data_IF_908818145066
#
_entry.id   IF_908818145066
#
_cell.length_a   1.000
_cell.length_b   1.000
_cell.length_c   1.000
_cell.angle_alpha   90.00
_cell.angle_beta   90.00
_cell.angle_gamma   90.00
#
_symmetry.space_group_name_H-M   'P 1'
#
loop_
_entity.id
_entity.type
_entity.pdbx_description
1 polymer ?
#
# COMPACT_ATOMS: atom_id res chain seq x y z
N UNK A 1 17.65 62.98 75.42
CA UNK A 1 16.09 63.82 75.28
C UNK A 1 16.06 63.58 73.72
N UNK A 2 15.16 63.14 73.59
CA UNK A 2 14.23 62.87 72.41
C UNK A 2 14.30 62.25 70.57
N UNK A 3 14.59 61.40 69.93
CA UNK A 3 13.16 61.35 68.90
C UNK A 3 13.03 61.90 68.18
N UNK A 4 12.77 61.54 66.68
CA UNK A 4 12.28 60.17 65.69
C UNK A 4 12.06 60.75 64.50
N UNK A 5 11.87 60.00 63.60
CA UNK A 5 11.15 60.06 62.45
C UNK A 5 11.60 60.69 61.52
N UNK A 6 11.85 60.29 59.91
CA UNK A 6 11.40 59.70 59.19
C UNK A 6 10.63 60.50 58.00
N UNK A 7 10.95 60.31 56.28
CA UNK A 7 10.26 59.89 55.21
C UNK A 7 11.07 60.23 54.23
N UNK A 8 11.18 58.87 53.38
CA UNK A 8 9.91 58.74 52.42
C UNK A 8 10.13 59.47 51.04
N UNK A 9 11.06 59.43 49.84
CA UNK A 9 10.19 58.93 48.99
C UNK A 9 11.44 58.41 47.67
N UNK A 10 11.16 57.43 47.06
CA UNK A 10 11.42 56.65 45.47
C UNK A 10 11.98 57.94 45.01
N UNK A 11 12.40 57.48 43.39
CA UNK A 11 12.45 56.31 42.78
C UNK A 11 13.57 56.46 41.58
N UNK A 12 13.82 55.18 40.87
CA UNK A 12 14.60 55.07 39.30
C UNK A 12 16.08 54.59 40.01
N UNK A 13 16.29 53.45 40.32
CA UNK A 13 17.37 52.36 40.10
C UNK A 13 16.69 51.62 38.36
N UNK A 14 17.95 51.49 37.49
CA UNK A 14 17.59 51.26 36.64
C UNK A 14 17.79 50.21 36.18
N UNK A 15 17.20 49.04 36.67
CA UNK A 15 17.76 47.50 36.00
C UNK A 15 17.26 46.94 34.55
N UNK A 16 18.48 46.93 33.96
CA UNK A 16 18.11 46.75 32.14
C UNK A 16 17.74 44.86 32.58
N UNK A 17 16.21 45.43 32.03
CA UNK A 17 16.00 44.15 31.91
C UNK A 17 16.16 43.13 30.76
N UNK A 18 17.23 42.35 30.52
CA UNK A 18 17.26 41.66 29.49
C UNK A 18 16.23 40.78 29.28
N UNK A 19 15.58 41.17 28.17
CA UNK A 19 14.27 40.23 28.00
C UNK A 19 15.14 38.95 26.77
N UNK A 20 15.39 37.45 27.67
CA UNK A 20 15.76 36.56 26.30
C UNK A 20 14.71 36.16 25.63
N UNK A 21 15.15 36.57 24.13
CA UNK A 21 14.17 35.54 23.87
C UNK A 21 15.03 34.31 23.56
N UNK A 22 13.75 33.43 24.09
CA UNK A 22 13.96 31.98 23.70
C UNK A 22 13.03 31.30 22.39
N UNK A 23 13.96 31.40 21.48
CA UNK A 23 12.82 30.77 20.75
C UNK A 23 13.00 29.54 20.26
N UNK A 24 12.07 28.95 20.77
CA UNK A 24 10.92 27.70 20.36
C UNK A 24 11.39 27.74 18.90
N UNK A 25 12.67 27.03 18.65
CA UNK A 25 12.42 26.12 17.73
C UNK A 25 11.83 24.91 18.30
N UNK A 26 10.53 24.80 17.82
CA UNK A 26 9.36 23.62 17.85
C UNK A 26 10.03 23.22 16.31
N UNK A 27 11.28 21.72 16.62
CA UNK A 27 11.69 21.06 15.72
C UNK A 27 10.66 19.98 14.98
N UNK A 28 10.55 20.48 13.31
CA UNK A 28 9.61 19.80 13.02
C UNK A 28 10.64 18.13 13.29
N UNK A 29 9.68 17.23 13.53
CA UNK A 29 10.03 16.01 14.36
C UNK A 29 9.79 15.59 12.82
N UNK A 30 10.83 15.07 11.98
CA UNK A 30 10.70 14.52 10.65
C UNK A 30 10.04 12.62 11.45
N UNK A 31 8.95 12.25 11.17
CA UNK A 31 8.46 10.90 11.43
C UNK A 31 8.84 10.16 10.44
N UNK A 32 9.76 9.34 10.50
CA UNK A 32 10.31 8.85 9.52
C UNK A 32 9.29 7.70 9.06
N UNK A 33 8.91 7.53 8.10
CA UNK A 33 7.59 6.25 7.87
C UNK A 33 8.11 4.85 7.53
N UNK A 34 7.44 3.83 8.33
CA UNK A 34 8.38 2.67 8.82
C UNK A 34 8.54 1.80 7.44
N UNK A 35 9.23 1.00 7.37
CA UNK A 35 9.46 0.32 6.03
C UNK A 35 8.61 -1.00 6.25
N UNK A 36 8.27 -1.56 5.40
CA UNK A 36 7.25 -2.57 5.07
C UNK A 36 8.08 -4.13 5.65
N UNK A 37 7.67 -4.72 6.45
CA UNK A 37 8.14 -5.34 6.87
C UNK A 37 7.81 -6.72 6.75
N UNK A 38 8.25 -7.92 5.76
CA UNK A 38 7.57 -9.56 5.49
C UNK A 38 7.46 -10.10 6.93
N UNK A 39 6.35 -10.86 7.04
CA UNK A 39 6.37 -11.51 7.99
C UNK A 39 7.50 -12.38 8.28
N UNK A 40 8.21 -12.90 9.59
CA UNK A 40 9.07 -13.41 10.07
C UNK A 40 8.65 -14.82 9.57
N UNK A 41 7.63 -15.45 9.07
CA UNK A 41 7.46 -16.82 8.79
C UNK A 41 6.86 -16.66 7.19
N UNK A 42 7.49 -16.17 6.11
CA UNK A 42 6.14 -15.82 4.73
C UNK A 42 6.05 -16.94 4.58
N UNK A 43 4.24 -17.39 3.84
CA UNK A 43 4.33 -18.18 3.19
C UNK A 43 4.45 -17.98 2.25
N UNK A 44 4.80 -19.16 1.08
CA UNK A 44 4.71 -19.19 -0.21
C UNK A 44 3.84 -19.56 -1.02
N UNK A 45 3.35 -19.23 -2.58
CA UNK A 45 2.32 -20.19 -3.05
C UNK A 45 3.11 -21.18 -3.76
N UNK A 46 2.19 -22.15 -3.44
CA UNK A 46 2.77 -23.51 -3.98
C UNK A 46 2.80 -23.99 -5.72
N UNK A 47 2.04 -23.37 -6.41
CA UNK A 47 2.07 -23.23 -7.55
C UNK A 47 2.55 -21.50 -8.08
N UNK A 48 3.67 -21.01 -8.84
CA UNK A 48 3.87 -20.14 -9.13
C UNK A 48 2.36 -19.17 -9.79
N UNK A 49 2.37 -17.88 -9.85
CA UNK A 49 1.00 -16.94 -9.57
C UNK A 49 1.73 -16.78 -11.14
N UNK A 50 1.48 -17.86 -11.61
CA UNK A 50 2.24 -17.50 -13.56
C UNK A 50 1.47 -18.11 -14.20
N UNK A 51 0.20 -17.78 -15.00
CA UNK A 51 -0.18 -18.16 -16.43
C UNK A 51 0.45 -17.27 -16.87
N UNK A 52 1.91 -16.70 -17.30
CA UNK A 52 2.50 -16.53 -18.35
C UNK A 52 2.06 -16.53 -19.85
N UNK A 53 0.89 -16.90 -20.07
CA UNK A 53 1.08 -16.86 -21.44
C UNK A 53 0.90 -15.75 -22.39
N UNK A 54 2.40 -14.94 -22.34
CA UNK A 54 2.41 -14.23 -23.66
C UNK A 54 2.04 -14.40 -24.98
N UNK A 55 0.98 -15.19 -25.25
CA UNK A 55 0.88 -15.38 -26.64
C UNK A 55 -0.47 -14.38 -27.05
N UNK A 56 -0.01 -13.16 -27.44
CA UNK A 56 -0.93 -11.76 -28.09
C UNK A 56 -1.34 -11.10 -26.68
N UNK A 57 0.00 -9.98 -26.59
CA UNK A 57 -0.21 -8.94 -25.53
C UNK A 57 -1.08 -7.77 -26.08
N UNK A 58 -2.17 -7.10 -25.33
CA UNK A 58 -3.07 -5.87 -26.39
C UNK A 58 -1.86 -4.60 -26.54
N UNK A 59 -0.89 -4.80 -26.80
CA UNK A 59 0.11 -4.09 -27.55
C UNK A 59 1.23 -3.62 -28.34
N UNK A 60 1.43 -3.16 -29.22
CA UNK A 60 2.05 -3.60 -30.48
C UNK A 60 3.88 -2.85 -30.22
N UNK A 61 3.83 -2.31 -28.97
CA UNK A 61 5.63 -1.58 -28.67
C UNK A 61 5.94 -2.32 -26.95
N UNK A 62 5.07 -3.80 -26.69
CA UNK A 62 5.78 -4.45 -25.88
C UNK A 62 6.59 -4.06 -23.98
N UNK A 63 6.11 -2.84 -23.86
CA UNK A 63 6.56 -2.19 -22.75
C UNK A 63 6.64 -1.78 -21.18
N UNK A 64 5.34 -2.14 -21.10
CA UNK A 64 4.87 -2.18 -19.87
C UNK A 64 3.37 -3.50 -19.83
N UNK A 65 3.88 -4.38 -18.72
CA UNK A 65 2.53 -5.00 -18.48
C UNK A 65 1.93 -5.08 -17.27
N UNK A 66 0.62 -5.32 -17.74
CA UNK A 66 -0.26 -5.54 -15.97
C UNK A 66 0.47 -6.35 -15.08
N UNK A 67 0.63 -5.37 -13.78
CA UNK A 67 1.37 -5.29 -12.72
C UNK A 67 0.40 -5.81 -11.66
N UNK A 68 0.15 -6.95 -10.80
CA UNK A 68 -0.28 -6.57 -9.04
C UNK A 68 0.54 -5.80 -8.57
N UNK A 69 -0.12 -5.09 -7.70
CA UNK A 69 0.62 -4.34 -6.80
C UNK A 69 0.51 -4.76 -4.95
N UNK A 70 1.05 -6.16 -4.91
CA UNK A 70 1.20 -7.16 -3.93
C UNK A 70 2.59 -8.33 -3.75
N UNK A 71 2.71 -8.32 -2.94
CA UNK A 71 4.25 -9.39 -2.84
C UNK A 71 4.13 -11.00 -3.90
N UNK A 72 4.91 -10.97 -4.39
CA UNK A 72 4.65 -12.67 -4.78
C UNK A 72 5.89 -13.58 -4.39
N UNK A 73 6.93 -13.02 -4.00
CA UNK A 73 8.24 -13.26 -3.34
C UNK A 73 7.51 -13.80 -1.64
N UNK A 74 6.18 -13.62 -1.39
CA UNK A 74 5.75 -13.97 -0.45
C UNK A 74 4.24 -13.56 -0.44
N UNK A 75 3.47 -14.62 0.19
CA UNK A 75 1.81 -14.24 0.01
C UNK A 75 1.46 -12.91 1.00
N UNK A 76 0.89 -11.55 0.84
CA UNK A 76 0.61 -10.99 1.17
C UNK A 76 -0.81 -11.32 2.55
N UNK A 77 -0.63 -10.59 3.69
CA UNK A 77 -1.75 -10.87 4.91
C UNK A 77 -2.36 -9.51 4.71
N UNK A 78 -3.49 -9.87 5.22
CA UNK A 78 -4.92 -8.65 5.73
C UNK A 78 -5.96 -9.06 6.85
N UNK A 79 -5.58 -8.44 7.52
CA UNK A 79 -6.64 -8.47 8.60
C UNK A 79 -8.05 -8.08 8.42
N UNK A 80 -8.12 -7.16 7.30
CA UNK A 80 -9.81 -6.96 6.57
C UNK A 80 -10.36 -8.34 6.06
N UNK A 81 -11.65 -8.15 6.27
CA UNK A 81 -12.42 -9.22 5.60
C UNK A 81 -13.05 -8.60 4.20
N UNK A 82 -12.86 -6.84 3.90
CA UNK A 82 -13.36 -6.29 2.81
C UNK A 82 -11.81 -5.83 2.73
N UNK A 83 -10.59 -6.31 1.94
CA UNK A 83 -9.93 -6.13 1.55
C UNK A 83 -9.55 -4.85 -0.19
N UNK A 84 -8.84 -3.84 0.33
CA UNK A 84 -8.54 -2.80 -0.92
C UNK A 84 -7.52 -4.09 -1.86
N UNK A 85 -7.52 -4.74 -3.54
CA UNK A 85 -6.90 -4.86 -4.13
C UNK A 85 -6.22 -3.90 -5.02
N UNK A 86 -5.21 -4.04 -5.40
CA UNK A 86 -4.58 -3.27 -6.55
C UNK A 86 -3.31 -3.22 -7.43
N UNK A 87 -3.46 -2.30 -8.95
CA UNK A 87 -2.66 -3.36 -9.86
C UNK A 87 -2.12 -1.91 -10.49
N UNK A 88 -1.52 -2.10 -11.76
CA UNK A 88 -0.53 -0.82 -12.59
C UNK A 88 -1.24 -1.38 -13.36
N UNK A 89 -1.94 -0.44 -14.24
CA UNK A 89 -1.92 -0.52 -15.60
C UNK A 89 -1.27 0.28 -16.61
N UNK A 90 -0.80 -0.06 -17.54
CA UNK A 90 0.13 0.88 -18.06
C UNK A 90 -0.83 2.07 -19.46
N UNK A 91 -0.19 2.85 -20.11
CA UNK A 91 -0.89 3.27 -20.63
C UNK A 91 -1.54 3.04 -21.86
N UNK A 92 -2.86 2.74 -21.55
CA UNK A 92 -3.56 1.40 -22.48
C UNK A 92 -5.07 2.30 -22.77
N UNK A 93 -5.21 2.32 -23.85
CA UNK A 93 -7.11 2.65 -24.42
C UNK A 93 -7.80 1.99 -23.53
N UNK A 94 -8.87 2.06 -23.08
CA UNK A 94 -10.30 1.83 -22.56
C UNK A 94 -10.23 0.46 -23.32
N UNK A 95 -9.56 -0.73 -22.37
CA UNK A 95 -10.33 -1.95 -23.09
C UNK A 95 -11.01 -2.67 -21.85
N UNK A 96 -11.67 -4.02 -22.18
CA UNK A 96 -12.60 -4.62 -21.18
C UNK A 96 -11.84 -5.21 -20.00
N UNK A 97 -11.59 -4.99 -18.99
CA UNK A 97 -11.05 -5.70 -17.90
C UNK A 97 -11.95 -6.62 -16.77
N UNK A 98 -11.44 -7.74 -16.05
CA UNK A 98 -12.51 -8.54 -14.76
C UNK A 98 -11.10 -8.28 -14.01
N UNK A 99 -11.93 -8.26 -13.09
CA UNK A 99 -11.38 -8.72 -11.33
C UNK A 99 -12.15 -9.75 -10.91
N UNK A 100 -11.54 -11.01 -10.86
CA UNK A 100 -11.77 -12.34 -9.95
C UNK A 100 -11.01 -12.43 -9.34
N UNK A 101 -11.89 -12.99 -8.32
CA UNK A 101 -11.38 -13.76 -6.78
C UNK A 101 -12.28 -15.16 -6.43
N UNK A 102 -10.94 -15.72 -6.52
CA UNK A 102 -11.45 -17.41 -6.02
C UNK A 102 -10.94 -17.75 -4.74
N UNK A 103 -11.34 -18.86 -3.95
CA UNK A 103 -11.15 -19.46 -2.79
C UNK A 103 -10.22 -20.51 -3.66
N UNK A 104 -8.89 -20.21 -2.63
CA UNK A 104 -7.84 -21.10 -3.00
C UNK A 104 -8.29 -22.42 -2.33
N UNK A 105 -9.22 -23.19 -2.88
CA UNK A 105 -9.35 -24.48 -2.74
C UNK A 105 -8.88 -25.67 -3.76
N UNK A 106 -8.80 -27.39 -3.22
CA UNK A 106 -8.18 -27.95 -4.14
C UNK A 106 -9.09 -28.69 -5.32
N UNK A 107 -10.35 -27.76 -6.05
CA UNK A 107 -10.76 -27.82 -6.62
C UNK A 107 -10.04 -27.71 -7.88
N UNK A 108 -10.35 -29.13 -8.94
CA UNK A 108 -9.94 -29.04 -9.98
C UNK A 108 -10.19 -28.04 -11.28
N UNK A 109 -11.89 -27.07 -10.70
CA UNK A 109 -12.08 -26.20 -11.23
C UNK A 109 -12.92 -25.05 -10.54
N UNK A 110 -12.30 -24.19 -10.01
CA UNK A 110 -12.51 -23.23 -9.64
C UNK A 110 -13.54 -22.42 -10.20
N UNK A 111 -14.12 -21.50 -9.06
CA UNK A 111 -15.27 -20.71 -9.90
C UNK A 111 -14.79 -19.46 -8.98
N UNK A 112 -14.75 -18.48 -9.59
CA UNK A 112 -14.74 -17.10 -9.12
C UNK A 112 -16.56 -16.63 -8.17
N UNK A 113 -15.50 -17.00 -6.95
CA UNK A 113 -16.19 -15.77 -6.18
C UNK A 113 -16.99 -14.82 -5.82
N UNK A 114 -16.24 -14.05 -6.92
CA UNK A 114 -16.36 -12.67 -6.92
C UNK A 114 -16.05 -12.57 -8.99
N UNK A 115 -17.08 -11.73 -9.80
CA UNK A 115 -16.46 -11.66 -11.18
C UNK A 115 -16.62 -10.16 -11.27
N UNK A 116 -16.25 -9.34 -11.52
CA UNK A 116 -16.66 -7.89 -11.61
C UNK A 116 -15.86 -7.25 -12.81
N UNK A 117 -16.70 -6.80 -13.74
CA UNK A 117 -16.64 -6.00 -15.19
C UNK A 117 -16.24 -5.12 -14.81
N UNK A 118 -14.91 -4.39 -15.41
CA UNK A 118 -14.11 -3.11 -15.62
C UNK A 118 -13.69 -2.83 -16.55
N UNK A 119 -13.44 -1.28 -16.86
CA UNK A 119 -12.61 -1.03 -17.94
C UNK A 119 -10.79 -0.27 -17.19
N UNK A 120 -10.08 -0.71 -18.39
CA UNK A 120 -8.63 -0.59 -18.23
C UNK A 120 -8.61 0.93 -18.10
N UNK A 121 -8.19 1.92 -17.05
CA UNK A 121 -7.65 3.28 -17.26
C UNK A 121 -6.50 3.67 -16.70
N UNK A 122 -5.52 4.00 -16.99
CA UNK A 122 -4.05 3.91 -17.43
C UNK A 122 -3.70 4.40 -15.54
N UNK A 123 -2.84 4.06 -15.33
CA UNK A 123 -2.14 4.44 -13.72
C UNK A 123 -2.60 3.18 -12.37
N UNK A 124 -2.49 3.79 -11.12
CA UNK A 124 -2.72 2.81 -10.35
C UNK A 124 -4.26 2.61 -10.12
N UNK A 125 -4.92 1.28 -10.77
CA UNK A 125 -6.36 1.11 -10.03
C UNK A 125 -6.44 -0.04 -9.43
N UNK A 126 -7.56 0.23 -8.44
CA UNK A 126 -8.06 -0.38 -7.42
C UNK A 126 -9.56 -0.98 -6.87
N UNK A 127 -10.13 -1.85 -6.43
CA UNK A 127 -11.01 -2.48 -5.96
C UNK A 127 -11.19 -2.62 -4.75
N UNK A 128 -11.73 -2.33 -4.15
CA UNK A 128 -12.42 -2.72 -2.26
C UNK A 128 -13.50 -3.68 -2.90
N UNK A 129 -13.51 -4.30 -1.51
CA UNK A 129 -15.15 -5.61 -1.66
C UNK A 129 -16.00 -4.88 -1.28
N UNK A 130 -17.18 -4.95 -0.98
CA UNK A 130 -18.04 -4.00 -0.60
C UNK A 130 -18.34 -4.27 0.44
N UNK A 131 -18.62 -3.43 1.82
CA UNK A 131 -18.78 -3.82 3.19
C UNK A 131 -20.01 -4.45 3.24
N UNK A 132 -21.27 -4.16 1.80
CA UNK A 132 -22.48 -4.36 2.09
C UNK A 132 -23.10 -6.17 1.73
N UNK A 133 -21.36 -6.68 1.23
CA UNK A 133 -21.03 -8.65 0.50
C UNK A 133 -21.28 -8.94 2.04
N UNK A 134 -20.93 -10.28 1.78
CA UNK A 134 -20.22 -11.21 2.60
C UNK A 134 -18.82 -11.44 2.53
N UNK A 135 -18.17 -11.07 3.67
CA UNK A 135 -16.57 -10.64 4.09
C UNK A 135 -15.67 -11.72 3.64
N UNK A 136 -14.16 -12.18 2.97
CA UNK A 136 -13.99 -12.91 3.54
C UNK A 136 -13.40 -13.68 4.66
N UNK A 137 -13.22 -14.88 4.43
CA UNK A 137 -13.33 -15.67 5.85
C UNK A 137 -12.06 -16.12 6.49
N UNK A 138 -11.59 -15.24 7.55
CA UNK A 138 -10.88 -15.39 8.54
C UNK A 138 -9.89 -16.93 8.79
N UNK A 139 -8.85 -16.51 8.46
CA UNK A 139 -8.02 -18.05 8.57
C UNK A 139 -7.93 -19.05 6.70
N UNK A 140 -8.66 -17.77 5.79
CA UNK A 140 -8.72 -18.96 4.57
C UNK A 140 -7.65 -17.98 3.67
N UNK A 141 -7.60 -18.26 2.72
CA UNK A 141 -6.29 -18.05 1.24
C UNK A 141 -7.50 -17.87 0.25
N UNK A 142 -7.03 -16.84 -0.57
CA UNK A 142 -7.57 -16.94 -2.16
C UNK A 142 -6.84 -16.24 -2.67
N UNK A 143 -7.09 -16.20 -4.24
CA UNK A 143 -6.32 -16.11 -5.60
C UNK A 143 -7.17 -14.94 -5.91
N UNK A 144 -6.47 -13.61 -6.74
CA UNK A 144 -7.55 -12.90 -7.06
C UNK A 144 -6.61 -12.62 -8.07
N UNK A 145 -7.03 -11.92 -9.56
CA UNK A 145 -6.68 -11.33 -10.68
C UNK A 145 -7.03 -10.91 -11.37
N UNK A 146 -6.33 -10.13 -12.26
CA UNK A 146 -7.00 -8.99 -12.83
C UNK A 146 -6.62 -9.45 -14.37
N UNK A 147 -7.73 -9.46 -15.52
CA UNK A 147 -8.11 -10.04 -16.33
C UNK A 147 -8.18 -8.71 -17.85
N UNK A 148 -7.15 -8.56 -18.33
CA UNK A 148 -7.38 -7.41 -19.90
C UNK A 148 -7.97 -8.75 -20.70
N UNK A 149 -8.92 -8.21 -21.36
CA UNK A 149 -9.24 -8.78 -22.79
C UNK A 149 -8.67 -8.00 -24.26
N UNK A 150 -7.92 -8.33 -24.39
CA UNK A 150 -7.15 -7.95 -25.81
C UNK A 150 -7.97 -7.72 -26.97
N UNK A 151 -8.59 -9.17 -26.84
CA UNK A 151 -9.34 -9.48 -28.30
C UNK A 151 -10.67 -10.42 -27.52
N UNK A 152 -12.10 -9.53 -27.57
CA UNK A 152 -12.93 -10.15 -27.08
C UNK A 152 -13.67 -11.58 -27.72
N UNK A 153 -13.32 -11.76 -28.90
CA UNK A 153 -13.54 -13.30 -29.95
C UNK A 153 -12.21 -13.29 -29.43
N UNK A 154 -11.17 -14.04 -28.90
CA UNK A 154 -9.89 -14.71 -28.24
C UNK A 154 -9.35 -14.68 -26.90
N UNK A 155 -10.14 -15.34 -25.92
CA UNK A 155 -9.68 -15.23 -25.01
C UNK A 155 -8.38 -15.55 -24.71
N UNK A 156 -8.04 -16.65 -24.97
CA UNK A 156 -6.63 -17.11 -25.14
C UNK A 156 -5.28 -15.72 -25.25
N UNK A 157 -5.93 -14.79 -25.69
CA UNK A 157 -4.90 -13.70 -25.90
C UNK A 157 -5.18 -12.54 -24.46
N UNK A 158 -5.59 -13.15 -23.30
CA UNK A 158 -5.70 -12.38 -22.35
C UNK A 158 -4.55 -12.11 -22.02
N UNK A 159 -4.34 -10.90 -21.07
CA UNK A 159 -3.50 -10.68 -20.05
C UNK A 159 -4.20 -10.86 -18.79
N UNK A 160 -3.36 -11.61 -17.89
CA UNK A 160 -3.39 -12.37 -16.50
C UNK A 160 -2.63 -11.59 -15.47
N UNK A 161 -2.94 -11.04 -14.26
CA UNK A 161 -2.21 -10.62 -13.69
C UNK A 161 -2.92 -11.18 -12.25
N UNK A 162 -2.00 -11.98 -11.14
CA UNK A 162 -2.77 -12.32 -10.19
C UNK A 162 -1.78 -12.36 -9.18
N UNK A 163 -2.36 -12.78 -7.74
CA UNK A 163 -1.69 -12.30 -6.69
C UNK A 163 -2.62 -13.08 -4.83
N UNK A 164 -2.34 -13.74 -4.23
CA UNK A 164 -2.44 -14.92 -3.17
C UNK A 164 -2.38 -13.80 -2.32
N UNK A 165 -3.89 -14.01 -1.33
CA UNK A 165 -4.00 -13.15 -0.45
C UNK A 165 -4.63 -13.78 0.96
N UNK A 166 -3.93 -14.33 2.33
CA UNK A 166 -4.17 -14.53 3.21
C UNK A 166 -4.90 -13.93 4.17
N UNK A 167 -6.07 -14.13 4.66
CA UNK A 167 -7.07 -13.20 5.67
C UNK A 167 -6.96 -13.88 7.17
N UNK A 168 -6.32 -13.18 7.98
CA UNK A 168 -5.64 -13.62 9.41
C UNK A 168 -6.43 -13.24 10.42
N UNK A 169 -6.07 -13.42 11.67
CA UNK A 169 -7.37 -13.25 12.79
C UNK A 169 -6.29 -11.86 13.20
N UNK A 170 -6.78 -11.23 13.22
CA UNK A 170 -6.51 -9.27 14.27
C UNK A 170 -6.18 -9.86 15.68
N UNK A 171 -4.52 -9.37 15.84
CA UNK A 171 -3.92 -9.55 17.42
C UNK A 171 -4.33 -8.93 18.11
N UNK A 172 -4.09 -9.35 19.41
CA UNK A 172 -4.57 -8.22 20.16
C UNK A 172 -3.22 -7.01 20.34
N UNK A 173 -2.12 -7.55 19.90
CA UNK A 173 -0.92 -6.38 20.05
C UNK A 173 -1.34 -5.23 18.52
N UNK A 174 -1.54 -6.12 17.47
CA UNK A 174 -1.96 -5.21 16.55
C UNK A 174 -2.98 -4.46 16.85
N UNK A 175 -3.90 -4.93 17.68
CA UNK A 175 -5.52 -3.65 18.10
C UNK A 175 -5.08 -2.68 19.16
N UNK A 176 -4.00 -3.07 19.79
CA UNK A 176 -3.17 -1.87 20.85
C UNK A 176 -2.57 -1.16 20.13
N UNK A 177 -1.62 -1.50 19.09
CA UNK A 177 -1.05 -0.55 18.28
C UNK A 177 -2.16 0.71 17.69
N UNK A 178 -2.89 -0.41 16.59
CA UNK A 178 -3.53 0.63 15.90
C UNK A 178 -4.56 1.70 17.17
N UNK A 179 -4.73 1.21 18.34
CA UNK A 179 -5.79 2.10 19.14
C UNK A 179 -4.98 3.49 19.47
N UNK A 180 -3.49 3.54 18.92
CA UNK A 180 -2.59 5.10 19.27
C UNK A 180 -3.23 5.67 17.83
N UNK A 181 -3.41 5.10 16.65
CA UNK A 181 -3.04 5.83 15.38
C UNK A 181 -4.49 6.86 15.05
N UNK A 182 -3.86 8.03 14.51
CA UNK A 182 -5.09 9.21 14.74
C UNK A 182 -5.53 9.11 13.06
N UNK A 183 -4.45 8.94 12.15
CA UNK A 183 -4.92 9.03 11.11
C UNK A 183 -4.61 8.18 9.99
N UNK A 184 -4.76 7.71 8.60
CA UNK A 184 -4.45 6.75 7.69
C UNK A 184 -3.16 6.16 7.43
N UNK A 185 -2.31 7.86 7.85
CA UNK A 185 -0.64 7.39 7.50
C UNK A 185 -0.29 6.53 8.56
N UNK A 186 -0.46 7.03 9.70
CA UNK A 186 -0.26 6.06 11.08
C UNK A 186 -0.77 4.51 10.68
N UNK A 187 -2.25 4.45 10.47
CA UNK A 187 -2.40 2.60 10.28
C UNK A 187 -1.35 2.18 9.49
N UNK A 188 -1.05 2.99 8.57
CA UNK A 188 -0.92 2.49 7.04
C UNK A 188 0.96 1.75 7.84
N UNK A 189 1.46 2.81 8.15
CA UNK A 189 2.81 2.68 8.84
C UNK A 189 2.83 1.84 10.34
N UNK A 190 1.61 1.61 10.88
CA UNK A 190 1.73 0.50 11.93
C UNK A 190 1.28 -0.75 11.19
N UNK A 191 0.66 -1.07 9.90
CA UNK A 191 0.20 -2.23 9.04
C UNK A 191 1.66 -2.79 8.58
N UNK A 192 2.12 -1.83 8.08
CA UNK A 192 3.67 -2.38 7.40
C UNK A 192 5.12 -3.03 8.22
N UNK A 193 4.94 -2.51 9.28
CA UNK A 193 5.54 -2.69 10.40
C UNK A 193 5.35 -4.64 11.18
N UNK A 194 3.71 -4.30 10.55
CA UNK A 194 3.63 -5.73 11.21
C UNK A 194 3.21 -6.74 10.19
N UNK A 195 3.78 -6.49 8.51
CA UNK A 195 3.50 -7.24 7.53
C UNK A 195 2.06 -7.55 7.04
N UNK A 196 1.12 -6.74 7.15
CA UNK A 196 0.05 -6.40 6.51
C UNK A 196 -0.20 -5.93 5.35
N UNK A 197 0.54 -6.35 4.34
CA UNK A 197 0.59 -5.67 3.28
C UNK A 197 -0.66 -4.87 2.21
N UNK A 198 -1.69 -5.90 2.57
CA UNK A 198 -2.98 -5.42 1.94
C UNK A 198 -3.61 -4.50 2.90
N UNK A 199 -3.56 -4.39 4.10
CA UNK A 199 -3.87 -3.00 4.92
C UNK A 199 -3.24 -1.81 4.65
N UNK A 200 -1.89 -1.98 4.69
CA UNK A 200 -0.82 -0.89 4.34
C UNK A 200 -0.85 -0.05 3.26
N UNK A 201 -0.89 -1.35 2.20
CA UNK A 201 -1.35 -0.08 0.57
C UNK A 201 -3.00 0.33 0.60
N UNK A 202 -3.75 -0.49 0.97
CA UNK A 202 -5.27 -0.16 0.92
C UNK A 202 -5.28 0.96 1.83
N UNK A 203 -4.18 1.65 3.17
CA UNK A 203 -4.68 2.83 3.26
C UNK A 203 -4.49 3.91 2.61
N UNK A 204 -3.20 3.86 1.86
CA UNK A 204 -2.43 4.61 0.86
C UNK A 204 -2.71 4.75 -0.29
N UNK A 205 -3.99 3.97 -1.04
CA UNK A 205 -4.51 3.96 -2.23
C UNK A 205 -5.95 4.26 -2.16
N UNK A 206 -6.38 4.41 -1.29
CA UNK A 206 -7.98 4.65 -0.82
C UNK A 206 -8.10 5.79 -0.17
N UNK A 207 -7.19 6.72 0.11
CA UNK A 207 -7.36 7.99 0.99
C UNK A 207 -6.91 9.23 -0.24
N UNK A 208 -7.15 10.09 0.39
CA UNK A 208 -6.57 11.49 -0.64
C UNK A 208 -5.30 11.88 -0.50
N UNK A 209 -5.20 12.56 -1.50
CA UNK A 209 -3.55 12.21 -2.10
C UNK A 209 -3.00 14.03 -1.36
N UNK A 210 -2.70 13.82 -0.51
CA UNK A 210 -1.93 14.59 0.47
C UNK A 210 -0.23 14.11 0.08
N UNK A 211 0.84 14.91 1.02
CA UNK A 211 2.22 14.51 0.28
C UNK A 211 2.86 13.14 1.16
N UNK A 212 1.93 13.36 2.65
CA UNK A 212 2.91 12.15 3.37
C UNK A 212 1.98 10.62 2.55
N UNK A 213 0.74 10.33 2.34
CA UNK A 213 -0.23 9.05 1.22
C UNK A 213 0.69 9.19 0.63
N UNK A 214 1.46 10.57 -0.78
CA UNK A 214 1.90 9.73 -1.70
C UNK A 214 3.55 9.59 -1.30
N UNK A 215 4.49 9.94 -0.11
CA UNK A 215 5.11 9.71 0.50
C UNK A 215 5.21 8.17 1.11
N UNK A 216 4.62 7.61 1.48
CA UNK A 216 3.68 6.30 1.97
C UNK A 216 3.92 5.50 0.89
N UNK A 217 2.81 5.73 0.24
CA UNK A 217 2.82 4.96 -1.56
C UNK A 217 3.88 4.77 -2.29
N UNK A 218 4.85 5.65 -2.43
CA UNK A 218 6.36 5.33 -3.06
C UNK A 218 7.07 4.61 -2.10
N UNK A 219 7.47 4.60 -0.87
CA UNK A 219 7.92 3.99 0.51
C UNK A 219 7.62 2.38 0.15
N UNK A 220 6.21 2.10 0.25
CA UNK A 220 5.70 0.70 0.32
C UNK A 220 5.86 -0.58 -1.04
N UNK A 221 5.90 0.84 -2.67
CA UNK A 221 6.57 0.54 -3.55
C UNK A 221 7.76 0.39 -3.84
N UNK A 222 8.73 0.87 -3.40
CA UNK A 222 10.37 0.90 -3.06
C UNK A 222 10.43 -0.41 -2.58
N UNK A 223 9.98 -0.49 -0.97
CA UNK A 223 10.69 -1.91 -0.64
C UNK A 223 9.42 -2.87 -1.42
N UNK A 224 7.87 -3.35 -1.80
CA UNK A 224 7.99 -3.82 -2.53
C UNK A 224 9.24 -4.77 -3.62
N UNK A 225 9.46 -3.09 -4.27
CA UNK A 225 10.40 -4.26 -5.63
C UNK A 225 11.62 -4.18 -4.77
N UNK A 226 12.11 -4.01 -3.70
CA UNK A 226 12.93 -4.51 -2.83
C UNK A 226 12.79 -6.67 -3.02
N UNK A 227 11.69 -6.19 -2.03
CA UNK A 227 11.27 -7.92 -1.49
C UNK A 227 11.09 -8.48 -3.26
N UNK A 228 10.96 -8.17 -4.33
CA UNK A 228 10.71 -9.20 -5.23
C UNK A 228 11.95 -8.93 -6.25
N UNK A 229 12.94 -8.20 -5.75
CA UNK A 229 14.63 -8.46 -6.11
C UNK A 229 15.01 -9.36 -5.57
N UNK A 230 14.79 -9.71 -4.36
CA UNK A 230 15.18 -10.69 -3.33
C UNK A 230 15.49 -11.69 -3.79
N UNK A 231 14.38 -12.05 -4.85
CA UNK A 231 13.87 -13.58 -4.78
C UNK A 231 14.19 -14.01 -6.07
N UNK A 232 14.72 -15.42 -5.99
CA UNK A 232 15.33 -16.02 -6.67
C UNK A 232 15.11 -16.61 -8.23
N UNK A 233 13.55 -16.11 -8.47
CA UNK A 233 13.17 -16.46 -9.98
C UNK A 233 13.08 -15.66 -10.72
N UNK A 234 13.10 -15.66 -11.96
CA UNK A 234 13.27 -14.46 -13.12
C UNK A 234 11.87 -13.95 -12.99
N UNK A 235 10.62 -14.00 -12.40
CA UNK A 235 9.74 -13.90 -12.53
C UNK A 235 9.50 -12.59 -11.27
N UNK A 236 10.02 -12.37 -10.23
CA UNK A 236 10.65 -11.72 -9.16
C UNK A 236 11.34 -11.12 -9.85
N UNK A 237 12.33 -10.82 -10.48
CA UNK A 237 13.54 -10.07 -11.14
C UNK A 237 12.64 -8.99 -11.98
N UNK A 238 11.61 -9.65 -12.56
CA UNK A 238 10.83 -9.06 -13.69
C UNK A 238 9.91 -8.12 -13.44
N UNK A 239 9.47 -8.22 -12.34
CA UNK A 239 7.99 -7.81 -11.22
C UNK A 239 9.01 -6.34 -10.92
N UNK A 240 9.96 -7.20 -9.99
CA UNK A 240 11.08 -5.71 -9.36
C UNK A 240 11.09 -4.54 -10.16
N UNK A 241 11.51 -5.30 -11.54
CA UNK A 241 11.66 -4.09 -12.39
C UNK A 241 11.01 -3.69 -13.13
N UNK A 242 9.54 -3.68 -13.20
CA UNK A 242 8.01 -3.31 -13.53
C UNK A 242 7.90 -2.21 -12.44
N UNK A 243 8.18 -2.69 -11.16
CA UNK A 243 7.65 -1.51 -10.19
C UNK A 243 8.43 -0.87 -9.60
N UNK A 244 9.83 -0.61 -10.63
CA UNK A 244 10.66 0.43 -10.72
C UNK A 244 9.87 1.54 -11.60
N UNK A 245 9.59 0.79 -12.80
CA UNK A 245 9.20 1.31 -13.87
C UNK A 245 7.77 2.22 -13.24
N UNK A 246 7.27 1.62 -12.21
CA UNK A 246 5.33 2.20 -12.02
C UNK A 246 5.94 3.21 -10.80
N UNK A 247 7.27 3.52 -9.84
CA UNK A 247 8.05 4.29 -9.01
C UNK A 247 8.20 5.48 -9.66
N UNK A 248 8.89 5.32 -11.08
CA UNK A 248 9.50 6.49 -12.27
C UNK A 248 8.40 7.63 -12.96
N UNK A 249 7.04 6.84 -12.80
CA UNK A 249 5.70 7.46 -13.53
C UNK A 249 5.24 8.34 -12.76
N UNK A 250 4.82 7.17 -11.43
CA UNK A 250 4.65 8.04 -9.71
C UNK A 250 5.05 9.43 -9.40
N UNK A 251 6.62 9.38 -9.56
CA UNK A 251 7.26 10.37 -9.25
C UNK A 251 7.33 11.26 -10.35
N UNK A 252 6.89 11.10 -11.65
CA UNK A 252 6.66 12.13 -12.67
C UNK A 252 5.36 12.94 -12.58
N UNK A 253 4.38 11.83 -12.24
CA UNK A 253 3.29 12.55 -12.02
C UNK A 253 2.90 13.92 -10.86
N UNK A 254 4.12 14.18 -10.32
CA UNK A 254 3.91 15.28 -9.16
C UNK A 254 3.99 16.59 -9.60
N UNK A 255 4.50 16.68 -11.07
CA UNK A 255 5.18 17.76 -11.77
C UNK A 255 4.38 18.08 -12.66
#
# INVERSE_FOLDING_TARGET
MKRRFQLLNHCLDNHRLTIGVFSLFLGMTTVALADYKPPSEPSHPEQPTIISGTRGGCSKNGQANLTTLAPQEHIGKTVSTHPTFAWFVPDAEALPMKFQLYQDDVNEHPQPIQNIELQTTPGIMTHSLSEDELGLSVGQRYLWQVVIMCEPNHPSSAIIAQAYIDIVQKSPDLKIALAAATNPVDRADIYADKGFWYNAFGEVVGSADDARHRELKLNLLTDLAKIEASGNSHYASQKSERIKQILEIERKARL
#
